data_IF_482009972611
#
_entry.id   IF_482009972611
#
_cell.length_a   1.000
_cell.length_b   1.000
_cell.length_c   1.000
_cell.angle_alpha   90.00
_cell.angle_beta   90.00
_cell.angle_gamma   90.00
#
_symmetry.space_group_name_H-M   'P 1'
#
loop_
_entity.id
_entity.type
_entity.pdbx_description
1 polymer ?
#
# COMPACT_ATOMS: atom_id res chain seq x y z
N UNK A 1 5.54 9.65 13.36
CA UNK A 1 4.35 9.96 13.72
C UNK A 1 3.72 8.75 13.13
N UNK A 2 2.34 9.08 13.68
CA UNK A 2 1.40 7.91 12.97
C UNK A 2 0.27 8.79 11.89
N UNK A 3 -0.41 8.38 10.88
CA UNK A 3 -1.43 9.04 10.34
C UNK A 3 -2.65 8.04 10.21
N UNK A 4 -3.98 8.46 10.41
CA UNK A 4 -5.01 7.57 10.66
C UNK A 4 -5.69 7.53 9.07
N UNK A 5 -5.67 6.30 8.91
CA UNK A 5 -6.21 6.04 7.46
C UNK A 5 -7.34 4.86 7.38
N UNK A 6 -8.53 5.62 6.90
CA UNK A 6 -10.40 4.89 6.96
C UNK A 6 -10.01 4.00 5.12
N UNK A 7 -10.35 3.15 5.78
CA UNK A 7 -10.77 1.84 4.25
C UNK A 7 -11.41 1.53 4.49
N UNK A 8 -12.41 0.64 3.26
CA UNK A 8 -13.45 -0.23 3.46
C UNK A 8 -12.62 -1.85 3.24
N UNK A 9 -12.62 -2.49 3.82
CA UNK A 9 -12.07 -4.26 3.13
C UNK A 9 -13.46 -5.57 3.25
N UNK A 10 -12.91 -5.90 2.33
CA UNK A 10 -13.81 -7.31 2.19
C UNK A 10 -13.64 -8.21 3.74
N UNK A 11 -14.56 -8.51 4.34
CA UNK A 11 -14.75 -9.18 5.55
C UNK A 11 -14.64 -10.37 5.63
N UNK A 12 -14.22 -11.16 4.79
CA UNK A 12 -13.50 -12.30 4.68
C UNK A 12 -12.40 -12.12 5.25
N UNK A 13 -11.48 -11.23 4.32
CA UNK A 13 -10.24 -10.29 4.53
C UNK A 13 -10.13 -9.98 6.08
N UNK A 14 -11.02 -9.18 6.01
CA UNK A 14 -10.60 -8.92 8.16
C UNK A 14 -10.85 -9.81 8.93
N UNK A 15 -11.63 -10.79 8.67
CA UNK A 15 -11.52 -11.89 9.55
C UNK A 15 -10.52 -13.07 9.65
N UNK A 16 -9.91 -13.32 8.36
CA UNK A 16 -8.43 -13.66 7.75
C UNK A 16 -7.47 -12.75 9.09
N UNK A 17 -7.23 -12.03 9.17
CA UNK A 17 -6.45 -10.82 9.73
C UNK A 17 -6.52 -11.02 11.42
N UNK A 18 -7.64 -11.26 11.91
CA UNK A 18 -8.15 -11.25 13.10
C UNK A 18 -7.53 -12.48 14.02
N UNK A 19 -7.54 -13.55 12.72
CA UNK A 19 -7.32 -14.77 12.94
C UNK A 19 -5.52 -15.15 13.21
N UNK A 20 -4.77 -14.43 12.78
CA UNK A 20 -3.52 -14.01 12.41
C UNK A 20 -3.15 -13.76 13.83
N UNK A 21 -3.88 -12.39 14.37
CA UNK A 21 -3.20 -12.13 15.46
C UNK A 21 -4.07 -12.93 16.49
N UNK A 22 -5.04 -13.11 16.87
CA UNK A 22 -5.82 -14.53 17.62
C UNK A 22 -4.42 -16.10 17.49
N UNK A 23 -3.82 -16.54 16.71
CA UNK A 23 -2.86 -16.98 16.81
C UNK A 23 -1.41 -16.54 17.26
N UNK A 24 -1.67 -15.22 17.04
CA UNK A 24 -0.15 -14.68 17.83
C UNK A 24 1.06 -14.24 16.84
N UNK A 25 0.76 -14.67 15.54
CA UNK A 25 1.51 -14.15 14.12
C UNK A 25 1.49 -12.74 13.78
N UNK A 26 0.63 -11.74 14.47
CA UNK A 26 0.75 -10.23 14.38
C UNK A 26 0.17 -10.16 15.96
N UNK A 27 0.66 -8.82 15.70
CA UNK A 27 0.00 -7.84 17.19
C UNK A 27 -1.66 -7.35 17.46
N UNK A 28 -1.46 -7.03 16.50
CA UNK A 28 -2.65 -6.30 15.90
C UNK A 28 -3.06 -6.09 14.47
N UNK A 29 -4.56 -5.85 14.22
CA UNK A 29 -4.75 -5.48 12.62
C UNK A 29 -4.44 -4.51 12.40
N UNK A 30 -3.54 -3.57 12.96
CA UNK A 30 -3.04 -2.06 12.70
C UNK A 30 -1.63 -2.54 12.06
N UNK A 31 -1.27 -3.31 12.98
CA UNK A 31 0.08 -3.69 12.51
C UNK A 31 0.12 -4.99 11.02
N UNK A 32 -1.06 -5.62 10.82
CA UNK A 32 -0.92 -6.58 9.38
C UNK A 32 -1.35 -5.67 8.28
N UNK A 33 -1.85 -4.52 8.42
CA UNK A 33 -2.38 -3.42 7.55
C UNK A 33 -0.71 -2.50 7.34
N UNK A 34 -0.19 -2.11 8.19
CA UNK A 34 0.84 -1.02 8.48
C UNK A 34 2.11 -2.06 7.38
N UNK A 35 2.16 -3.29 7.61
CA UNK A 35 3.22 -3.97 6.68
C UNK A 35 2.91 -4.28 5.77
N UNK A 36 1.69 -4.71 5.35
CA UNK A 36 1.28 -5.19 3.95
C UNK A 36 1.14 -3.80 3.37
N UNK A 37 1.13 -2.64 3.51
CA UNK A 37 0.71 -1.64 2.29
C UNK A 37 2.49 -1.44 2.56
N UNK A 38 3.31 -1.56 3.52
CA UNK A 38 4.63 -0.87 3.46
C UNK A 38 5.25 -2.24 2.56
N UNK A 39 5.37 -3.61 2.86
CA UNK A 39 5.62 -4.91 1.74
C UNK A 39 5.19 -4.22 0.14
N UNK A 40 3.85 -3.61 0.18
CA UNK A 40 3.13 -3.36 -1.36
C UNK A 40 4.31 -2.08 -2.07
N UNK A 41 4.23 -1.19 -1.49
CA UNK A 41 4.93 0.15 -1.69
C UNK A 41 6.86 -0.67 -2.25
N UNK A 42 7.25 -0.67 -1.20
CA UNK A 42 8.60 -1.63 -1.68
C UNK A 42 8.91 -2.68 -2.42
N UNK A 43 8.06 -3.72 -3.21
CA UNK A 43 7.16 -4.65 -3.82
C UNK A 43 7.61 -3.53 -5.31
N UNK A 44 6.69 -2.18 -5.07
CA UNK A 44 6.46 -2.18 -6.57
C UNK A 44 6.95 -0.63 -6.88
N UNK A 45 8.20 -0.33 -5.73
CA UNK A 45 8.64 1.46 -5.55
C UNK A 45 9.56 1.56 -6.73
N UNK A 46 9.98 0.28 -7.65
CA UNK A 46 10.75 0.55 -8.99
C UNK A 46 9.70 0.66 -9.96
N UNK A 47 8.76 -0.23 -10.16
CA UNK A 47 7.98 -0.22 -11.34
C UNK A 47 7.22 1.29 -11.35
N UNK A 48 6.73 1.66 -9.86
CA UNK A 48 6.31 3.17 -9.53
C UNK A 48 7.07 4.37 -10.10
N UNK A 49 8.43 4.07 -9.59
CA UNK A 49 9.23 5.20 -10.43
C UNK A 49 9.61 4.99 -11.85
N UNK A 50 9.34 3.80 -12.45
CA UNK A 50 9.87 4.05 -13.49
C UNK A 50 8.14 4.17 -14.27
N UNK A 51 6.61 3.89 -14.08
CA UNK A 51 5.77 5.08 -14.45
C UNK A 51 5.79 6.31 -14.19
N UNK A 52 6.10 6.94 -13.50
CA UNK A 52 6.31 8.26 -13.08
C UNK A 52 7.36 9.15 -13.57
N UNK A 53 8.55 8.63 -14.36
CA UNK A 53 9.64 9.19 -15.46
C UNK A 53 8.28 9.44 -16.25
N UNK A 54 8.08 8.00 -16.73
CA UNK A 54 7.34 7.97 -18.39
C UNK A 54 6.11 8.86 -18.38
N UNK A 55 5.19 9.57 -17.37
CA UNK A 55 4.41 10.37 -17.35
C UNK A 55 4.91 11.94 -17.25
N UNK A 56 6.07 12.16 -16.64
CA UNK A 56 7.14 13.60 -16.35
C UNK A 56 7.29 13.64 -17.91
N UNK A 57 7.86 12.63 -18.79
CA UNK A 57 8.00 12.78 -20.30
C UNK A 57 6.96 13.05 -21.04
N UNK A 58 6.06 12.41 -20.97
CA UNK A 58 4.87 12.81 -21.39
C UNK A 58 4.25 13.92 -21.08
N UNK A 59 4.03 14.28 -20.41
CA UNK A 59 3.84 15.92 -19.90
C UNK A 59 4.78 16.72 -20.60
N UNK A 60 6.21 16.75 -20.44
CA UNK A 60 6.95 17.47 -21.17
C UNK A 60 7.08 17.70 -22.46
N UNK A 61 6.58 16.38 -23.22
CA UNK A 61 6.67 16.35 -24.76
C UNK A 61 5.06 16.76 -24.94
N UNK A 62 3.97 16.75 -24.46
CA UNK A 62 2.69 17.46 -24.58
C UNK A 62 2.62 18.62 -24.00
N UNK A 63 3.04 19.27 -23.07
CA UNK A 63 3.18 20.89 -23.18
C UNK A 63 3.46 21.27 -24.24
N UNK A 64 2.87 21.60 -25.02
CA UNK A 64 2.39 22.96 -26.27
C UNK A 64 2.35 24.06 -25.15
N UNK A 65 3.94 24.52 -25.07
CA UNK A 65 3.96 26.06 -24.92
C UNK A 65 3.16 27.23 -26.40
#
# INVERSE_FOLDING_TARGET
MTTLVHAEIPDQLALQAKRMVERGWATDVEAIVAESLRRYLESHQEILTEQFIQEDVTWGLQGNG
#
